data_IF_174492144638
#
_entry.id   IF_174492144638
#
_cell.length_a   1.000
_cell.length_b   1.000
_cell.length_c   1.000
_cell.angle_alpha   90.00
_cell.angle_beta   90.00
_cell.angle_gamma   90.00
#
_symmetry.space_group_name_H-M   'P 1'
#
loop_
_entity.id
_entity.type
_entity.pdbx_description
1 polymer ?
#
# COMPACT_ATOMS: atom_id res chain seq x y z
N UNK A 1 0.78 -11.29 -9.82
CA UNK A 1 2.06 -11.14 -9.00
C UNK A 1 3.19 -11.10 -9.98
N UNK A 2 3.87 -9.77 -10.49
CA UNK A 2 4.91 -9.98 -11.37
C UNK A 2 6.39 -10.46 -10.88
N UNK A 3 6.37 -11.75 -11.27
CA UNK A 3 8.14 -11.94 -10.67
C UNK A 3 9.35 -10.94 -11.62
N UNK A 4 9.20 -10.15 -12.04
CA UNK A 4 10.15 -9.62 -12.81
C UNK A 4 9.27 -7.87 -13.19
N UNK A 5 10.28 -6.67 -12.49
CA UNK A 5 9.60 -5.68 -12.40
C UNK A 5 9.17 -4.94 -14.12
N UNK A 6 10.56 -5.67 -15.10
CA UNK A 6 10.80 -5.16 -16.63
C UNK A 6 9.07 -5.90 -17.09
N UNK A 7 8.42 -6.87 -17.03
CA UNK A 7 7.34 -7.15 -17.29
C UNK A 7 6.12 -6.53 -16.72
N UNK A 8 6.21 -5.97 -15.49
CA UNK A 8 5.39 -4.85 -15.20
C UNK A 8 5.65 -3.26 -15.90
N UNK A 9 6.66 -3.33 -15.95
CA UNK A 9 6.61 -1.96 -17.05
C UNK A 9 6.53 -2.22 -18.45
N UNK A 10 6.65 -3.39 -18.87
CA UNK A 10 6.08 -3.72 -20.39
C UNK A 10 4.52 -3.68 -20.37
N UNK A 11 4.03 -4.45 -19.36
CA UNK A 11 2.72 -4.54 -19.58
C UNK A 11 1.79 -3.19 -19.39
N UNK A 12 2.49 -2.10 -18.37
CA UNK A 12 1.79 -1.00 -17.85
C UNK A 12 2.32 -0.25 -19.56
N UNK A 13 3.29 -0.06 -20.08
CA UNK A 13 3.51 0.65 -21.16
C UNK A 13 2.65 0.33 -22.61
N UNK A 14 2.36 -1.34 -22.58
CA UNK A 14 1.02 -1.99 -23.81
C UNK A 14 -0.05 -1.62 -22.75
N UNK A 15 -0.84 -1.33 -21.80
CA UNK A 15 -2.32 -1.24 -21.04
C UNK A 15 -2.85 -2.00 -21.08
N UNK A 16 -2.00 -3.16 -20.33
CA UNK A 16 -1.91 -4.52 -20.16
C UNK A 16 -1.65 -4.87 -18.68
N UNK A 17 -1.93 -4.39 -17.81
CA UNK A 17 -2.07 -4.04 -16.04
C UNK A 17 -3.03 -4.82 -16.35
N UNK A 18 -3.10 -6.08 -15.21
CA UNK A 18 -4.29 -7.03 -14.47
C UNK A 18 -5.11 -5.72 -13.84
N UNK A 19 -6.66 -5.56 -13.54
CA UNK A 19 -7.53 -4.87 -13.01
C UNK A 19 -6.64 -5.13 -11.56
N UNK A 20 -6.41 -6.50 -11.12
CA UNK A 20 -5.72 -5.76 -9.58
C UNK A 20 -4.02 -6.78 -9.61
N UNK A 21 -3.12 -5.79 -9.55
CA UNK A 21 -1.92 -6.59 -9.56
C UNK A 21 -0.98 -6.22 -7.69
N UNK A 22 -0.84 -7.08 -7.31
CA UNK A 22 -0.04 -7.42 -6.32
C UNK A 22 1.41 -7.40 -6.61
N UNK A 23 2.59 -5.93 -5.79
CA UNK A 23 3.91 -6.02 -6.26
C UNK A 23 4.69 -5.96 -4.90
N UNK A 24 5.93 -7.07 -4.79
CA UNK A 24 6.31 -7.23 -3.51
C UNK A 24 8.02 -7.06 -4.32
N UNK A 25 8.17 -6.33 -3.38
CA UNK A 25 10.00 -5.80 -4.01
C UNK A 25 11.17 -6.72 -3.62
N UNK A 26 12.15 -6.53 -4.27
CA UNK A 26 13.34 -7.28 -4.18
C UNK A 26 13.74 -7.43 -2.94
N UNK A 27 13.64 -8.47 -2.13
CA UNK A 27 14.26 -9.35 -0.30
C UNK A 27 15.48 -9.31 -0.77
N UNK A 28 16.32 -9.42 -2.02
CA UNK A 28 17.61 -10.26 -2.27
C UNK A 28 17.55 -11.57 -2.29
N UNK A 29 18.35 -12.44 -2.58
CA UNK A 29 18.62 -13.49 -2.35
C UNK A 29 19.63 -13.51 -0.87
N UNK A 30 19.23 -14.48 -0.31
CA UNK A 30 19.85 -14.45 1.41
C UNK A 30 21.50 -14.70 0.99
N UNK A 31 21.78 -13.87 0.61
CA UNK A 31 23.67 -13.86 -0.33
C UNK A 31 24.20 -12.61 0.49
N UNK A 32 25.01 -12.96 1.50
CA UNK A 32 26.05 -11.56 1.96
C UNK A 32 26.44 -10.44 1.28
N UNK A 33 26.51 -10.73 -0.31
CA UNK A 33 26.77 -9.46 -1.01
C UNK A 33 25.98 -9.66 -2.75
N UNK A 34 24.95 -8.11 -2.58
CA UNK A 34 24.58 -7.65 -4.01
C UNK A 34 23.91 -6.03 -3.50
N UNK A 35 23.46 -5.98 -2.62
CA UNK A 35 23.04 -4.46 -2.44
C UNK A 35 21.73 -3.79 -3.11
N UNK A 36 20.91 -5.08 -3.60
CA UNK A 36 19.67 -5.12 -5.00
C UNK A 36 18.68 -5.19 -4.25
N UNK A 37 18.36 -5.08 -2.71
CA UNK A 37 16.98 -4.89 -2.30
C UNK A 37 16.72 -3.42 -2.60
N UNK A 38 15.51 -3.94 -2.77
CA UNK A 38 14.02 -2.72 -2.70
C UNK A 38 13.25 -2.52 -1.99
N UNK A 39 13.02 -3.53 -0.82
CA UNK A 39 12.13 -3.05 0.05
C UNK A 39 12.06 -2.17 1.44
N UNK A 40 13.24 -1.53 1.09
CA UNK A 40 13.67 -0.42 2.34
C UNK A 40 13.47 -0.85 3.79
N UNK A 41 13.84 -2.51 3.97
CA UNK A 41 13.66 -2.77 5.30
C UNK A 41 15.50 -2.38 5.94
N UNK A 42 15.52 -1.99 7.21
CA UNK A 42 16.69 -1.57 7.69
C UNK A 42 17.55 -2.59 7.94
N UNK A 43 18.29 -2.85 7.04
CA UNK A 43 19.37 -4.07 7.33
C UNK A 43 20.61 -3.73 6.89
N UNK A 44 22.04 -4.79 6.76
CA UNK A 44 23.13 -4.31 6.10
C UNK A 44 23.33 -4.17 4.73
N UNK A 45 21.95 -4.73 4.09
CA UNK A 45 22.13 -5.00 2.37
C UNK A 45 20.66 -4.24 1.71
N UNK A 46 19.94 -3.58 2.45
CA UNK A 46 18.80 -3.01 1.83
C UNK A 46 19.42 -1.52 2.46
N UNK A 47 19.25 -0.68 1.31
CA UNK A 47 18.97 0.88 1.56
C UNK A 47 17.78 1.12 1.26
N UNK A 48 16.89 2.37 2.03
CA UNK A 48 16.20 3.47 1.48
C UNK A 48 16.24 3.87 0.04
N UNK A 49 17.47 3.97 -0.73
CA UNK A 49 18.13 4.50 -1.94
C UNK A 49 17.38 3.30 -3.09
N UNK A 50 17.09 2.20 -2.89
CA UNK A 50 17.12 0.80 -3.75
C UNK A 50 15.50 0.97 -3.68
N UNK A 51 14.57 1.26 -2.62
CA UNK A 51 13.21 1.31 -2.30
C UNK A 51 12.61 2.91 -3.26
N UNK A 52 13.31 4.08 -3.08
CA UNK A 52 13.20 5.30 -3.51
C UNK A 52 12.94 5.25 -5.22
N UNK A 53 13.94 4.31 -5.67
CA UNK A 53 14.10 4.11 -6.95
C UNK A 53 13.04 2.72 -7.48
N UNK A 54 12.51 2.06 -6.90
CA UNK A 54 11.76 1.03 -7.30
C UNK A 54 10.33 1.92 -7.45
N UNK A 55 9.90 2.89 -5.89
CA UNK A 55 9.06 3.27 -6.34
C UNK A 55 8.50 4.78 -7.44
N UNK A 56 10.06 5.50 -7.74
CA UNK A 56 10.13 6.39 -8.68
C UNK A 56 9.82 5.74 -10.32
N UNK A 57 10.78 4.23 -10.22
CA UNK A 57 9.99 3.71 -11.50
C UNK A 57 8.83 3.27 -11.73
N UNK A 58 8.28 2.53 -10.86
CA UNK A 58 6.83 2.17 -10.69
C UNK A 58 5.86 3.28 -11.11
N UNK A 59 6.34 4.43 -10.16
CA UNK A 59 5.36 5.61 -10.82
C UNK A 59 5.54 5.80 -11.74
N UNK A 60 6.68 6.17 -12.52
CA UNK A 60 6.48 6.60 -14.29
C UNK A 60 6.04 5.99 -14.95
N UNK A 61 6.04 4.76 -14.67
CA UNK A 61 5.35 3.27 -15.59
C UNK A 61 3.95 3.22 -15.57
N UNK A 62 3.46 3.38 -14.05
CA UNK A 62 1.84 3.91 -14.51
C UNK A 62 1.27 5.36 -14.57
N UNK A 63 2.14 6.14 -14.62
CA UNK A 63 2.10 7.81 -15.15
C UNK A 63 2.07 7.72 -16.52
N UNK A 64 2.86 7.32 -17.38
CA UNK A 64 3.27 6.79 -18.81
C UNK A 64 2.25 5.99 -19.86
N UNK A 65 1.35 4.85 -18.70
CA UNK A 65 0.99 4.07 -19.19
C UNK A 65 -0.54 4.46 -20.08
N UNK A 66 -1.18 3.84 -20.92
CA UNK A 66 -2.81 4.27 -21.48
C UNK A 66 -3.72 3.77 -20.36
N UNK A 67 -3.70 3.31 -19.32
CA UNK A 67 -4.40 3.10 -18.22
C UNK A 67 -4.34 4.02 -16.82
N UNK A 68 -3.68 5.11 -16.87
CA UNK A 68 -3.71 6.31 -15.91
C UNK A 68 -4.55 6.61 -15.31
N UNK A 69 -5.33 7.00 -16.25
CA UNK A 69 -6.97 7.67 -15.76
C UNK A 69 -7.57 6.39 -15.43
N UNK A 70 -7.74 5.15 -15.03
CA UNK A 70 -7.94 4.37 -14.34
C UNK A 70 -7.46 3.07 -13.61
N UNK A 71 -6.52 3.78 -13.16
CA UNK A 71 -5.56 3.88 -12.28
C UNK A 71 -5.31 4.14 -10.55
N UNK A 72 -5.25 3.19 -9.56
CA UNK A 72 -4.92 3.53 -8.01
C UNK A 72 -3.76 2.51 -7.97
N UNK A 73 -3.41 3.26 -7.14
CA UNK A 73 -1.60 2.48 -6.99
C UNK A 73 -1.78 2.78 -5.42
N UNK A 74 -1.72 1.39 -4.05
CA UNK A 74 -1.68 1.97 -2.56
C UNK A 74 -0.03 1.49 -2.56
N UNK A 75 0.85 2.04 -1.70
CA UNK A 75 1.89 1.95 -1.71
C UNK A 75 1.63 1.78 0.04
N UNK A 76 2.55 0.64 0.80
CA UNK A 76 2.14 0.35 2.26
C UNK A 76 3.35 -0.74 2.40
N UNK A 77 3.37 -0.65 3.88
CA UNK A 77 4.92 -1.08 4.87
C UNK A 77 4.31 -2.65 5.44
N UNK A 78 4.38 -3.68 5.39
CA UNK A 78 4.11 -4.47 5.93
C UNK A 78 4.23 -4.58 7.26
N UNK A 79 5.24 -3.89 8.39
CA UNK A 79 5.71 -3.79 9.31
C UNK A 79 6.19 -2.27 9.36
N UNK A 80 6.36 -2.14 10.78
CA UNK A 80 7.82 -0.86 11.10
C UNK A 80 8.75 -0.63 11.41
N UNK A 81 9.35 -1.58 10.97
CA UNK A 81 10.77 -1.88 11.81
C UNK A 81 11.09 -1.65 13.29
N UNK A 82 10.37 -1.69 13.86
CA UNK A 82 10.90 -1.57 15.48
C UNK A 82 11.21 0.09 15.95
N UNK A 83 11.20 0.57 15.01
CA UNK A 83 11.24 2.42 15.59
C UNK A 83 9.97 2.97 16.41
N UNK A 84 10.28 3.27 16.88
CA UNK A 84 9.15 4.58 17.75
C UNK A 84 8.06 4.97 17.13
N UNK A 85 7.25 5.00 17.25
CA UNK A 85 5.69 5.77 17.14
C UNK A 85 5.23 5.89 18.38
N UNK A 86 4.69 7.34 18.33
CA UNK A 86 4.61 7.71 19.29
C UNK A 86 2.87 7.93 19.58
N UNK A 87 2.13 7.36 18.80
CA UNK A 87 0.80 6.95 18.93
C UNK A 87 0.49 5.63 19.72
N UNK A 88 -0.23 5.33 20.44
CA UNK A 88 -0.68 4.27 20.85
C UNK A 88 -1.41 3.11 20.23
N UNK A 89 -1.57 1.77 20.17
CA UNK A 89 -2.14 0.92 19.37
C UNK A 89 -3.30 0.94 19.62
N UNK A 90 -4.39 0.85 18.50
CA UNK A 90 -5.82 0.89 18.70
C UNK A 90 -5.85 -0.28 19.55
N UNK A 91 -6.79 -0.51 20.45
CA UNK A 91 -6.95 -1.78 21.24
C UNK A 91 -8.66 -2.03 20.95
N UNK A 92 -9.00 -3.43 21.65
CA UNK A 92 -10.54 -3.74 21.25
C UNK A 92 -11.41 -3.73 19.77
N UNK A 93 -10.23 -3.87 18.86
CA UNK A 93 -10.18 -4.27 17.31
C UNK A 93 -10.97 -5.65 17.35
N UNK A 94 -12.11 -5.58 16.55
CA UNK A 94 -12.49 -7.44 15.99
C UNK A 94 -11.59 -8.38 15.76
N UNK A 95 -11.79 -9.61 16.62
CA UNK A 95 -10.61 -10.43 15.96
C UNK A 95 -11.35 -11.01 14.63
N UNK A 96 -10.57 -11.34 13.96
CA UNK A 96 -10.79 -11.91 12.34
C UNK A 96 -11.27 -13.10 12.21
N UNK A 97 -11.33 -14.08 13.35
CA UNK A 97 -11.54 -15.07 13.09
C UNK A 97 -12.07 -15.88 14.42
N UNK A 98 -12.13 -15.07 15.50
CA UNK A 98 -12.28 -15.37 17.17
C UNK A 98 -11.57 -16.52 17.52
N UNK A 99 -10.47 -17.16 16.91
CA UNK A 99 -8.91 -17.82 17.37
C UNK A 99 -8.25 -17.18 17.84
N UNK A 100 -7.83 -18.01 18.99
CA UNK A 100 -6.64 -17.06 19.61
C UNK A 100 -5.13 -17.77 19.61
N UNK A 101 -4.15 -17.08 19.17
CA UNK A 101 -3.13 -17.40 18.50
C UNK A 101 -1.73 -18.12 19.92
N UNK A 102 -1.05 -18.04 19.45
CA UNK A 102 0.00 -18.77 20.34
C UNK A 102 0.30 -17.86 21.63
N UNK A 103 0.01 -18.10 22.99
CA UNK A 103 0.52 -17.89 24.08
C UNK A 103 -0.72 -17.27 24.92
N UNK A 104 -2.25 -17.28 23.62
CA UNK A 104 -3.80 -16.72 24.08
C UNK A 104 -3.55 -15.34 23.72
N UNK A 105 -2.68 -14.75 22.21
CA UNK A 105 -2.63 -13.21 21.90
C UNK A 105 -4.25 -13.56 21.03
N UNK A 106 -5.18 -13.04 21.59
CA UNK A 106 -6.09 -13.06 20.65
C UNK A 106 -6.64 -11.88 19.51
N UNK A 107 -5.48 -11.23 19.05
CA UNK A 107 -5.71 -10.44 17.70
C UNK A 107 -7.12 -9.44 18.06
N UNK A 108 -7.06 -8.91 19.36
CA UNK A 108 -8.42 -7.82 19.24
C UNK A 108 -7.35 -6.56 20.09
N UNK A 109 -6.24 -6.49 19.10
CA UNK A 109 -5.36 -4.97 18.58
C UNK A 109 -5.44 -4.87 17.40
N UNK A 110 -4.37 -3.64 17.29
CA UNK A 110 -3.80 -3.37 16.07
C UNK A 110 -1.96 -3.29 16.41
N UNK A 111 -1.42 -3.38 15.03
CA UNK A 111 0.08 -3.19 16.10
C UNK A 111 0.17 -1.66 15.55
N UNK A 112 2.03 -1.60 15.54
CA UNK A 112 2.22 -0.33 15.85
C UNK A 112 1.78 0.55 14.10
N UNK A 113 2.15 1.42 14.21
CA UNK A 113 1.21 2.69 12.72
C UNK A 113 2.39 2.75 11.30
N UNK A 114 2.07 1.98 10.55
CA UNK A 114 2.84 2.01 8.90
C UNK A 114 1.95 3.27 8.26
N UNK A 115 3.13 3.89 6.98
CA UNK A 115 2.80 4.68 6.47
C UNK A 115 1.54 3.70 5.27
N UNK A 116 0.49 4.62 4.65
CA UNK A 116 -0.11 4.45 3.67
C UNK A 116 -0.31 5.89 2.15
N UNK A 117 0.05 5.27 1.63
CA UNK A 117 0.24 6.32 0.73
C UNK A 117 -0.98 5.50 -0.47
N UNK A 118 -1.62 6.60 -0.91
CA UNK A 118 -2.47 6.46 -2.46
C UNK A 118 -2.13 7.20 -3.41
N UNK A 119 -1.98 6.69 -4.46
CA UNK A 119 -1.44 7.64 -5.86
C UNK A 119 -2.81 7.21 -7.16
N UNK A 120 -3.09 7.99 -7.46
CA UNK A 120 -4.60 7.78 -8.59
C UNK A 120 -4.74 9.41 -8.92
N UNK A 121 -4.58 9.77 -10.18
CA UNK A 121 -5.57 10.83 -11.04
C UNK A 121 -6.53 11.13 -9.96
N UNK A 122 -7.38 10.68 -9.34
CA UNK A 122 -8.79 10.79 -8.86
C UNK A 122 -8.74 11.37 -7.52
N UNK A 123 -7.49 11.02 -6.96
CA UNK A 123 -7.22 11.88 -5.53
C UNK A 123 -6.50 13.03 -5.63
N UNK A 124 -7.45 14.09 -4.75
CA UNK A 124 -7.17 15.15 -4.66
C UNK A 124 -5.27 15.71 -4.03
N UNK A 125 -4.80 17.13 -4.60
CA UNK A 125 -3.56 17.10 -4.42
C UNK A 125 -3.39 17.69 -2.92
N UNK A 126 -1.91 16.76 -2.28
CA UNK A 126 -1.96 17.17 -0.89
C UNK A 126 -3.01 16.55 0.16
N UNK A 127 -3.77 15.60 -0.51
CA UNK A 127 -4.74 14.88 0.38
C UNK A 127 -3.87 14.28 1.32
N UNK A 128 -4.61 14.32 2.77
CA UNK A 128 -3.89 13.37 4.35
C UNK A 128 -5.38 13.50 4.72
N UNK A 129 -5.30 11.65 5.21
CA UNK A 129 -6.51 11.46 5.65
C UNK A 129 -6.26 11.18 6.76
N UNK A 130 -7.16 11.09 7.82
CA UNK A 130 -7.69 11.68 8.98
C UNK A 130 -8.37 10.19 9.40
N UNK A 131 -8.09 10.14 11.16
CA UNK A 131 -8.50 8.77 11.50
C UNK A 131 -10.54 9.53 11.56
N UNK A 132 -11.67 9.02 10.75
CA UNK A 132 -12.77 9.56 10.34
C UNK A 132 -13.47 8.94 8.91
N UNK A 133 -12.72 8.67 8.30
CA UNK A 133 -13.08 8.86 6.82
C UNK A 133 -13.12 7.45 6.44
N UNK A 134 -14.03 6.97 5.46
CA UNK A 134 -13.74 5.99 4.75
C UNK A 134 -14.52 4.48 6.11
N UNK A 135 -14.97 5.06 6.96
CA UNK A 135 -15.43 4.05 8.09
C UNK A 135 -16.93 3.26 7.90
N UNK A 136 -16.55 1.86 8.07
CA UNK A 136 -17.92 1.24 8.18
C UNK A 136 -18.92 1.12 9.51
N UNK A 137 -17.66 1.71 10.51
CA UNK A 137 -18.54 1.89 11.91
C UNK A 137 -17.66 2.79 12.60
N UNK A 138 -18.37 3.20 13.63
CA UNK A 138 -17.43 4.17 14.20
C UNK A 138 -16.41 4.13 15.38
N UNK A 139 -15.66 2.83 15.16
CA UNK A 139 -14.90 2.22 15.92
C UNK A 139 -13.53 1.71 14.71
N UNK A 140 -13.94 2.01 13.20
CA UNK A 140 -13.43 1.44 12.47
C UNK A 140 -11.94 2.07 11.79
N UNK A 141 -10.69 1.68 11.73
CA UNK A 141 -9.70 2.28 11.28
C UNK A 141 -8.91 1.71 10.48
N UNK A 142 -8.10 2.58 9.63
CA UNK A 142 -7.05 2.19 8.11
C UNK A 142 -5.96 0.82 9.15
N UNK A 143 -5.94 -0.17 8.74
CA UNK A 143 -5.19 -1.10 9.12
C UNK A 143 -4.86 -2.27 7.18
N UNK A 144 -3.92 -2.97 7.34
CA UNK A 144 -3.75 -4.03 6.30
C UNK A 144 -5.59 -4.50 5.84
N UNK A 145 -5.83 -4.71 6.51
CA UNK A 145 -7.17 -5.34 5.94
C UNK A 145 -8.17 -4.33 5.42
N UNK A 146 -8.04 -3.17 5.01
CA UNK A 146 -8.42 -1.99 4.47
C UNK A 146 -7.83 -2.02 2.82
N UNK A 147 -6.51 -2.81 2.64
CA UNK A 147 -6.52 -3.02 0.98
C UNK A 147 -7.73 -4.10 0.74
N UNK A 148 -7.54 -4.96 1.10
CA UNK A 148 -8.60 -5.95 0.67
C UNK A 148 -9.92 -5.45 0.96
N UNK A 149 -10.56 -4.78 1.75
CA UNK A 149 -12.16 -4.12 2.34
C UNK A 149 -11.90 -3.59 0.92
N UNK A 150 -11.25 -2.78 0.04
CA UNK A 150 -11.10 -1.55 -0.58
C UNK A 150 -11.12 -2.44 -2.22
N UNK A 151 -10.24 -3.61 -2.29
CA UNK A 151 -10.61 -4.38 -3.04
C UNK A 151 -11.96 -4.92 -3.46
N UNK A 152 -12.37 -5.56 -2.69
CA UNK A 152 -13.88 -5.76 -2.66
C UNK A 152 -14.77 -5.38 -2.83
N UNK A 153 -14.69 -3.89 -1.97
CA UNK A 153 -15.71 -2.94 -2.72
C UNK A 153 -15.90 -2.75 -4.08
N UNK A 154 -14.63 -2.12 -4.81
CA UNK A 154 -14.44 -1.89 -5.98
C UNK A 154 -14.65 -2.96 -7.45
N UNK A 155 -14.84 -3.88 -6.79
CA UNK A 155 -14.74 -5.19 -7.41
C UNK A 155 -16.33 -5.90 -7.40
N UNK A 156 -17.34 -4.94 -6.34
CA UNK A 156 -18.53 -5.32 -6.13
C UNK A 156 -18.71 -6.56 -5.39
N UNK A 157 -17.83 -7.59 -4.85
CA UNK A 157 -17.73 -8.89 -3.97
C UNK A 157 -18.31 -8.54 -2.67
N UNK A 158 -19.69 -9.21 -2.66
CA UNK A 158 -20.41 -9.33 -1.53
C UNK A 158 -19.77 -9.89 -0.22
N UNK A 159 -18.77 -10.62 -0.57
CA UNK A 159 -18.23 -11.64 0.64
C UNK A 159 -17.67 -11.18 1.41
N UNK A 160 -18.03 -11.58 2.93
CA UNK A 160 -16.89 -11.20 4.35
C UNK A 160 -15.82 -12.07 4.19
N UNK A 161 -14.68 -11.68 4.14
CA UNK A 161 -13.67 -12.54 4.18
C UNK A 161 -13.40 -13.03 5.69
N UNK A 162 -13.05 -11.64 6.87
CA UNK A 162 -13.23 -11.91 8.05
C UNK A 162 -13.44 -10.86 8.29
N UNK A 163 -14.19 -11.12 9.96
CA UNK A 163 -14.65 -9.61 10.91
C UNK A 163 -13.56 -8.77 11.02
N UNK A 164 -12.50 -8.69 10.73
CA UNK A 164 -11.48 -7.63 10.11
C UNK A 164 -11.70 -6.94 9.45
N UNK A 165 -11.99 -7.42 8.00
CA UNK A 165 -11.52 -6.95 7.02
C UNK A 165 -13.40 -6.42 6.79
N UNK A 166 -14.49 -6.80 7.04
CA UNK A 166 -15.74 -6.16 7.07
C UNK A 166 -15.54 -4.37 7.90
N UNK A 167 -14.82 -4.51 9.16
CA UNK A 167 -14.79 -3.78 10.13
C UNK A 167 -13.91 -2.80 9.25
N UNK A 168 -12.52 -2.62 8.68
CA UNK A 168 -11.49 -1.88 8.24
C UNK A 168 -12.15 -0.88 7.18
N UNK A 169 -11.56 0.30 7.37
CA UNK A 169 -11.88 1.64 6.56
C UNK A 169 -11.42 1.37 5.74
N UNK A 170 -12.40 2.19 4.28
CA UNK A 170 -12.04 1.34 2.65
C UNK A 170 -11.39 3.03 1.91
N UNK A 171 -10.21 3.28 1.43
CA UNK A 171 -9.75 4.00 -0.25
C UNK A 171 -10.77 4.56 -0.60
N UNK A 172 -11.97 3.60 -1.04
CA UNK A 172 -13.04 4.06 -2.50
C UNK A 172 -13.40 5.17 -2.40
N UNK A 173 -13.98 6.30 -1.18
CA UNK A 173 -13.58 7.52 -1.49
C UNK A 173 -13.24 8.48 -1.92
N UNK A 174 -11.63 8.36 -1.83
CA UNK A 174 -10.34 8.89 -2.57
C UNK A 174 -10.83 9.00 -3.82
N UNK A 175 -11.34 8.01 -4.31
CA UNK A 175 -11.64 8.23 -6.08
C UNK A 175 -13.10 8.83 -6.60
N UNK A 176 -13.43 9.67 -5.40
CA UNK A 176 -14.52 10.09 -5.83
C UNK A 176 -14.60 11.34 -5.46
N UNK A 177 -13.99 12.23 -4.55
CA UNK A 177 -13.61 13.46 -4.07
C UNK A 177 -13.80 14.57 -5.24
N UNK A 178 -13.36 14.44 -6.30
CA UNK A 178 -13.47 15.35 -7.36
C UNK A 178 -13.27 15.20 -8.80
N UNK A 179 -13.21 15.76 -9.70
CA UNK A 179 -12.93 15.81 -11.19
C UNK A 179 -11.08 15.35 -11.11
N UNK A 180 -10.97 14.41 -12.09
CA UNK A 180 -10.03 13.84 -12.55
C UNK A 180 -9.12 15.05 -12.85
N UNK A 181 -7.85 14.80 -11.99
CA UNK A 181 -7.00 15.38 -12.12
C UNK A 181 -5.84 15.63 -13.09
N UNK A 182 -5.57 16.46 -13.87
CA UNK A 182 -4.92 16.81 -14.70
C UNK A 182 -3.31 17.25 -14.51
N UNK A 183 -2.89 17.59 -13.31
CA UNK A 183 -1.85 17.81 -12.90
C UNK A 183 -0.41 17.12 -12.15
N UNK A 184 -1.03 16.24 -12.39
CA UNK A 184 0.00 14.44 -11.91
C UNK A 184 1.44 14.89 -12.43
N UNK A 185 2.69 14.98 -11.97
CA UNK A 185 4.03 14.62 -12.44
C UNK A 185 3.91 13.95 -13.04
N UNK A 186 5.01 14.26 -14.37
CA UNK A 186 5.07 12.94 -15.72
C UNK A 186 6.34 12.33 -14.82
N UNK A 187 7.20 13.07 -14.15
CA UNK A 187 8.63 12.86 -13.57
C UNK A 187 8.50 13.05 -12.39
N UNK A 188 9.10 12.02 -11.50
CA UNK A 188 9.38 12.84 -10.37
C UNK A 188 10.81 12.92 -9.92
N UNK A 189 11.62 13.96 -9.00
CA UNK A 189 12.57 14.09 -8.61
C UNK A 189 13.64 13.18 -8.40
N UNK A 190 14.64 13.23 -9.25
CA UNK A 190 15.82 12.09 -9.08
C UNK A 190 16.14 11.84 -7.50
N UNK A 191 15.94 10.62 -7.59
CA UNK A 191 16.42 9.40 -5.82
C UNK A 191 17.87 10.35 -5.96
N UNK A 192 17.98 10.67 -4.31
CA UNK A 192 19.35 11.84 -4.27
C UNK A 192 20.12 10.81 -4.26
N UNK A 193 21.55 10.96 -4.35
CA UNK A 193 22.93 10.44 -4.39
C UNK A 193 23.02 9.50 -3.30
N UNK A 194 22.81 9.96 -2.00
CA UNK A 194 23.09 9.72 -0.61
C UNK A 194 24.29 10.32 -0.28
N UNK A 195 24.30 10.64 0.96
CA UNK A 195 25.78 11.21 1.31
C UNK A 195 26.69 10.22 1.41
#
# INVERSE_FOLDING_TARGET
MYKHMSLFEADAKSGKLPNFSFIDPNYGEFSWNNGRETDGHADFFSSYRGSEILLKNMYESLRASPQWENLAWIITFDEHGGWHDHVPTPMNVPRPDNLAGKDGFLFDRLGVRVPAIVVSPHVQKGRVVVNGEGKPTPSSEFEHSSIAATVLKLFGINESLTKRTDWASKFDFLFNEGPMRNDCPVQLPPVHPGA
#
